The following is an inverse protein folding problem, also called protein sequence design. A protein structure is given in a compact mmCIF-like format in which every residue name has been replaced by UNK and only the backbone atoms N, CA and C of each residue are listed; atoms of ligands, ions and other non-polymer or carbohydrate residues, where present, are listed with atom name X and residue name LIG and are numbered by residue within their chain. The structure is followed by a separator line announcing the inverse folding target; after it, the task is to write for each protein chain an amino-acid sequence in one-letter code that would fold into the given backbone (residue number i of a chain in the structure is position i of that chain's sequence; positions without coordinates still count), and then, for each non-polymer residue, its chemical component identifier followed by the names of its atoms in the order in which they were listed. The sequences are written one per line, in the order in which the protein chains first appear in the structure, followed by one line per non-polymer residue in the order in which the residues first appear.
data_IF_145048556059
#
_entry.id   IF_145048556059
#
_cell.length_a   1.000
_cell.length_b   1.000
_cell.length_c   1.000
_cell.angle_alpha   90.00
_cell.angle_beta   90.00
_cell.angle_gamma   90.00
#
_symmetry.space_group_name_H-M   'P 1'
#
loop_
_entity.id
_entity.type
_entity.pdbx_description
1 polymer ?
#
# COMPACT_ATOMS: atom_id res chain seq x y z
N UNK A 1 -4.68 -1.91 5.53
CA UNK A 1 -3.92 -0.98 4.66
C UNK A 1 -2.77 -1.43 3.82
N UNK A 2 -1.77 -2.02 4.83
CA UNK A 2 -0.24 -2.85 4.15
C UNK A 2 -0.62 -3.40 3.17
N UNK A 3 -1.76 -4.29 3.17
CA UNK A 3 -2.00 -5.28 1.70
C UNK A 3 -1.96 -4.49 0.46
N UNK A 4 -2.88 -3.19 0.91
CA UNK A 4 -3.61 -2.73 -0.20
C UNK A 4 -2.33 -1.14 -0.61
N UNK A 5 -1.82 -0.97 -0.03
CA UNK A 5 -0.60 -0.53 -0.29
C UNK A 5 1.10 -0.80 -0.64
N UNK A 6 0.81 -2.20 -1.20
CA UNK A 6 1.65 -3.33 -1.62
C UNK A 6 2.86 -2.90 -0.57
N UNK A 7 3.11 -2.88 0.92
CA UNK A 7 4.25 -3.09 1.39
C UNK A 7 4.78 -4.37 1.94
N UNK A 8 6.07 -4.53 2.11
CA UNK A 8 6.58 -5.88 2.54
C UNK A 8 6.11 -6.23 3.80
N UNK A 9 5.88 -7.73 4.69
CA UNK A 9 5.81 -8.62 3.66
C UNK A 9 4.87 -8.93 2.67
N UNK A 10 4.03 -8.04 2.46
CA UNK A 10 2.98 -8.39 2.16
C UNK A 10 2.57 -7.74 0.99
N UNK A 11 3.44 -7.72 -0.50
CA UNK A 11 3.32 -7.24 -1.75
C UNK A 11 2.78 -8.60 -2.88
N UNK A 12 3.55 -9.16 -2.47
CA UNK A 12 3.46 -10.46 -3.18
C UNK A 12 2.42 -10.87 -3.86
N UNK A 13 1.13 -10.61 -3.42
CA UNK A 13 -0.17 -10.51 -4.47
C UNK A 13 -0.16 -9.82 -5.72
N UNK A 14 0.39 -8.57 -5.93
CA UNK A 14 0.23 -7.82 -6.58
C UNK A 14 0.91 -7.75 -7.95
N UNK A 15 2.14 -8.89 -8.78
CA UNK A 15 2.58 -9.42 -9.08
C UNK A 15 1.35 -10.45 -9.84
N UNK A 16 1.25 -11.40 -8.92
CA UNK A 16 0.22 -12.28 -9.56
C UNK A 16 -0.94 -12.17 -10.25
N UNK A 17 -1.56 -10.85 -9.39
CA UNK A 17 -2.63 -10.15 -9.67
C UNK A 17 -2.66 -9.43 -11.10
N UNK A 18 -1.19 -9.42 -11.67
CA UNK A 18 -1.46 -8.25 -12.88
C UNK A 18 -1.37 -9.46 -13.96
N UNK A 19 -0.71 -10.59 -13.81
CA UNK A 19 -0.04 -11.38 -14.21
C UNK A 19 -1.74 -12.33 -14.70
N UNK A 20 -2.87 -12.19 -14.09
CA UNK A 20 -3.92 -13.23 -14.74
C UNK A 20 -4.71 -12.27 -15.00
N UNK A 21 -4.96 -10.77 -14.40
CA UNK A 21 -5.78 -10.37 -14.93
C UNK A 21 -5.76 -9.86 -16.35
N UNK A 22 -7.00 -9.22 -17.00
CA UNK A 22 -7.31 -8.91 -18.57
C UNK A 22 -6.85 -7.52 -18.80
N UNK A 23 -6.33 -7.15 -19.57
CA UNK A 23 -5.76 -5.41 -19.80
C UNK A 23 -6.36 -4.62 -19.04
N UNK A 24 -7.53 -4.56 -19.27
CA UNK A 24 -8.69 -3.69 -18.59
C UNK A 24 -8.73 -3.37 -17.00
N UNK A 25 -8.81 -4.96 -16.56
CA UNK A 25 -8.06 -5.18 -15.06
C UNK A 25 -7.12 -4.93 -14.31
N UNK A 26 -5.66 -5.02 -15.08
CA UNK A 26 -4.98 -4.48 -14.92
C UNK A 26 -4.69 -3.22 -15.01
N UNK A 27 -4.91 -2.18 -16.01
CA UNK A 27 -5.33 -0.77 -15.79
C UNK A 27 -5.97 -0.62 -14.38
N UNK A 28 -7.35 -0.91 -14.38
CA UNK A 28 -8.23 -0.57 -12.98
C UNK A 28 -7.38 -1.29 -11.88
N UNK A 29 -6.57 -2.00 -11.51
CA UNK A 29 -6.31 -2.61 -10.40
C UNK A 29 -5.04 -1.34 -9.91
N UNK A 30 -4.18 -1.06 -11.17
CA UNK A 30 -3.24 -0.44 -11.28
C UNK A 30 -3.61 1.30 -10.62
N UNK A 31 -4.50 1.53 -11.61
CA UNK A 31 -5.31 3.05 -11.36
C UNK A 31 -5.81 3.19 -10.14
N UNK A 32 -6.93 2.52 -9.94
CA UNK A 32 -7.78 2.38 -8.72
C UNK A 32 -7.32 1.99 -7.16
N UNK A 33 -7.05 0.35 -7.70
CA UNK A 33 -7.20 -0.36 -6.34
C UNK A 33 -6.25 -0.34 -5.41
N UNK A 34 -4.95 0.07 -5.86
CA UNK A 34 -3.43 0.62 -5.03
C UNK A 34 -4.01 1.68 -4.52
N UNK A 35 -4.89 2.74 -5.32
CA UNK A 35 -4.83 4.55 -4.69
C UNK A 35 -5.76 4.56 -3.53
N UNK A 36 -6.37 3.46 -3.09
CA UNK A 36 -7.77 2.88 -1.92
C UNK A 36 -7.11 2.63 -0.87
N UNK A 37 -6.12 2.18 -0.78
CA UNK A 37 -5.01 1.76 -0.04
C UNK A 37 -4.50 2.91 0.82
N UNK A 38 -3.74 3.80 0.13
CA UNK A 38 -3.31 5.18 0.64
C UNK A 38 -4.31 5.99 0.51
N UNK A 39 -5.08 6.51 0.31
CA UNK A 39 -6.41 6.90 0.53
C UNK A 39 -6.68 6.66 1.71
N UNK A 40 -6.94 5.33 2.36
CA UNK A 40 -7.70 5.12 3.42
C UNK A 40 -6.49 5.51 4.60
N UNK A 41 -5.58 5.63 4.58
CA UNK A 41 -4.68 5.64 5.31
C UNK A 41 -4.57 7.20 5.60
N UNK A 42 -4.86 8.13 5.00
CA UNK A 42 -4.70 9.42 4.53
C UNK A 42 -6.02 9.58 5.21
N UNK A 43 -7.22 9.04 5.06
CA UNK A 43 -8.63 9.67 5.20
C UNK A 43 -8.56 8.73 6.60
N UNK A 44 -8.54 8.05 7.39
CA UNK A 44 -8.69 6.98 8.56
C UNK A 44 -7.13 7.34 9.20
N UNK A 45 -6.40 6.67 8.96
CA UNK A 45 -5.03 6.33 9.70
C UNK A 45 -4.88 8.12 10.69
N UNK A 46 -4.23 8.88 9.93
CA UNK A 46 -3.49 9.73 10.17
C UNK A 46 -4.93 10.59 10.91
N UNK A 47 -6.19 11.26 10.33
CA UNK A 47 -6.65 11.91 10.99
C UNK A 47 -7.79 11.05 12.80
N UNK A 48 -7.16 10.17 12.66
CA UNK A 48 -8.44 9.42 13.70
C UNK A 48 -6.84 8.73 14.96
N UNK A 49 -6.03 8.92 14.41
CA UNK A 49 -5.21 8.54 15.37
C UNK A 49 -3.30 9.58 15.28
N UNK A 50 -3.63 10.56 15.47
CA UNK A 50 -2.38 11.52 15.47
C UNK A 50 -0.87 11.01 16.76
N UNK A 51 -1.33 10.72 17.65
CA UNK A 51 -0.16 10.64 18.28
C UNK A 51 0.26 9.04 18.02
N UNK A 52 -0.60 7.97 17.72
CA UNK A 52 -0.14 6.42 17.28
C UNK A 52 0.45 7.15 15.61
N UNK A 53 -0.15 7.80 15.19
CA UNK A 53 0.87 7.74 14.17
C UNK A 53 2.03 8.66 13.89
N UNK A 54 2.13 9.23 14.75
CA UNK A 54 3.41 9.99 15.26
C UNK A 54 4.56 8.83 15.54
N UNK A 55 3.93 8.30 16.72
CA UNK A 55 5.10 7.03 17.37
C UNK A 55 5.09 5.93 16.21
N UNK A 56 4.41 5.99 15.49
CA UNK A 56 4.72 4.71 14.74
C UNK A 56 5.56 4.98 12.95
N UNK A 57 5.35 6.90 12.74
CA UNK A 57 6.06 7.00 11.15
C UNK A 57 7.37 6.29 11.31
N UNK A 58 8.18 6.17 11.90
CA UNK A 58 9.94 5.73 11.71
C UNK A 58 9.38 4.08 11.51
N UNK A 59 8.41 3.32 12.00
CA UNK A 59 8.58 2.24 11.73
C UNK A 59 7.69 2.01 9.75
N UNK A 60 6.62 3.26 9.90
CA UNK A 60 6.43 3.08 8.22
C UNK A 60 7.32 3.51 7.92
N UNK A 61 8.22 4.36 7.69
CA UNK A 61 9.47 4.92 7.14
C UNK A 61 9.98 3.58 6.63
N UNK A 62 10.71 2.85 7.89
CA UNK A 62 11.13 1.46 7.56
C UNK A 62 10.35 0.86 6.36
N UNK A 63 10.07 0.01 6.47
CA UNK A 63 9.03 -0.51 5.57
C UNK A 63 8.95 -0.13 4.17
N UNK A 64 8.79 1.59 4.08
CA UNK A 64 8.24 1.66 2.64
C UNK A 64 9.99 1.83 2.27
N UNK A 65 11.24 2.40 2.40
CA UNK A 65 12.72 2.10 2.42
C UNK A 65 12.70 0.84 1.88
N UNK A 66 12.19 -0.39 3.05
CA UNK A 66 12.48 -1.60 1.94
C UNK A 66 12.13 -2.11 1.12
N UNK A 67 10.33 -1.79 1.25
CA UNK A 67 10.29 -1.79 0.07
C UNK A 67 10.39 -1.82 -1.69
N UNK A 68 10.50 0.10 -1.22
CA UNK A 68 11.40 0.76 -2.60
C UNK A 68 12.31 -0.17 -2.60
N UNK A 69 13.88 0.02 -2.44
CA UNK A 69 14.60 -0.98 -2.34
C UNK A 69 14.60 -2.47 -3.06
N UNK A 70 13.64 -3.25 -2.56
CA UNK A 70 12.80 -4.73 -2.75
C UNK A 70 12.08 -4.84 -4.16
N UNK A 71 11.31 -4.19 -3.93
CA UNK A 71 9.80 -4.54 -5.12
C UNK A 71 10.11 -3.35 -6.26
#
# INVERSE_FOLDING_TARGET
FAVKVPMVPVHIWLPEAHVEAPTAGSVILAGILLKLGTYGFLRFSIPMFPEATLCFTPFIYTLSAIAIIYT
#
